data_IF_578941713898
#
_entry.id   IF_578941713898
#
_cell.length_a   1.000
_cell.length_b   1.000
_cell.length_c   1.000
_cell.angle_alpha   90.00
_cell.angle_beta   90.00
_cell.angle_gamma   90.00
#
_symmetry.space_group_name_H-M   'P 1'
#
loop_
_entity.id
_entity.type
_entity.pdbx_description
1 polymer ?
#
# COMPACT_ATOMS: atom_id res chain seq x y z
N UNK A 1 9.62 19.57 -16.69
CA UNK A 1 8.73 19.59 -16.29
C UNK A 1 8.61 18.34 -15.12
N UNK A 2 9.93 18.75 -14.36
CA UNK A 2 9.88 17.49 -13.32
C UNK A 2 9.48 17.00 -11.76
N UNK A 3 9.20 18.33 -11.65
CA UNK A 3 8.33 18.74 -9.76
C UNK A 3 7.44 18.12 -9.68
N UNK A 4 6.36 18.40 -10.32
CA UNK A 4 4.86 17.33 -10.14
C UNK A 4 5.22 16.03 -10.31
N UNK A 5 6.06 15.46 -10.94
CA UNK A 5 5.87 13.69 -10.40
C UNK A 5 6.79 13.59 -9.59
N UNK A 6 7.52 13.67 -8.94
CA UNK A 6 8.31 13.90 -7.80
C UNK A 6 7.23 14.20 -6.80
N UNK A 7 6.65 15.10 -6.93
CA UNK A 7 5.51 15.34 -5.85
C UNK A 7 4.28 14.19 -5.51
N UNK A 8 3.91 13.04 -7.13
CA UNK A 8 2.91 12.64 -6.88
C UNK A 8 3.59 11.10 -6.44
N UNK A 9 4.89 11.16 -6.87
CA UNK A 9 5.67 9.77 -6.50
C UNK A 9 5.49 9.60 -4.76
N UNK A 10 6.14 10.91 -4.08
CA UNK A 10 6.56 11.05 -2.87
C UNK A 10 4.94 11.20 -2.01
N UNK A 11 3.69 11.58 -2.59
CA UNK A 11 2.74 11.69 -1.64
C UNK A 11 1.69 9.93 -1.81
N UNK A 12 1.95 9.32 -3.00
CA UNK A 12 1.50 7.68 -3.17
C UNK A 12 2.55 7.12 -2.09
N UNK A 13 3.85 7.47 -1.92
CA UNK A 13 4.94 6.54 -1.24
C UNK A 13 4.32 6.77 -0.16
N UNK A 14 3.75 7.77 0.67
CA UNK A 14 3.24 8.14 1.91
C UNK A 14 2.36 7.55 2.09
N UNK A 15 1.62 7.68 1.70
CA UNK A 15 -0.18 6.89 1.63
C UNK A 15 0.39 5.40 1.52
N UNK A 16 1.06 4.71 0.79
CA UNK A 16 1.36 3.24 1.27
C UNK A 16 2.15 3.27 2.31
N UNK A 17 3.68 3.59 2.58
CA UNK A 17 3.42 3.56 3.98
C UNK A 17 2.58 3.98 5.26
N UNK A 18 1.97 4.64 5.28
CA UNK A 18 0.92 4.62 5.91
C UNK A 18 -0.50 3.50 6.51
N UNK A 19 -0.75 3.31 5.07
CA UNK A 19 -1.54 1.75 5.58
C UNK A 19 -0.98 0.98 5.27
N UNK A 20 0.56 0.41 5.51
CA UNK A 20 1.40 -1.16 5.21
C UNK A 20 1.64 -0.98 6.86
N UNK A 21 1.78 0.90 7.73
CA UNK A 21 1.87 0.58 8.89
C UNK A 21 0.38 -0.11 9.90
N UNK A 22 -0.74 0.50 9.13
CA UNK A 22 -2.06 0.42 9.61
C UNK A 22 -2.72 -1.33 9.31
N UNK A 23 -1.68 -2.00 8.39
CA UNK A 23 -1.95 -3.31 7.94
C UNK A 23 -1.31 -4.29 9.17
N UNK A 24 -0.17 -3.62 9.35
CA UNK A 24 0.41 -4.56 10.58
C UNK A 24 -0.42 -4.63 11.67
N UNK A 25 -0.36 -3.06 12.18
CA UNK A 25 -1.25 -3.08 13.62
C UNK A 25 -2.13 -4.28 13.43
N UNK A 26 -3.06 -3.91 12.79
CA UNK A 26 -4.46 -4.63 12.88
C UNK A 26 -4.28 -5.72 12.53
N UNK A 27 -2.89 -6.42 11.45
CA UNK A 27 -2.84 -8.15 11.87
C UNK A 27 -2.11 -8.24 13.24
N UNK A 28 -1.45 -7.51 13.92
CA UNK A 28 -1.25 -7.67 15.38
C UNK A 28 -2.34 -7.45 16.75
N UNK A 29 -3.02 -6.50 16.04
CA UNK A 29 -4.18 -6.98 17.13
C UNK A 29 -5.66 -7.98 16.42
N UNK A 30 -5.43 -8.74 15.75
CA UNK A 30 -6.57 -9.63 15.02
C UNK A 30 -7.78 -8.56 14.18
N UNK A 31 -7.24 -7.43 14.40
CA UNK A 31 -8.52 -6.46 13.62
C UNK A 31 -8.88 -6.75 12.24
N UNK A 32 -9.32 -7.88 11.85
CA UNK A 32 -9.85 -8.55 10.66
C UNK A 32 -10.39 -7.20 9.61
N UNK A 33 -11.28 -6.71 9.74
CA UNK A 33 -11.76 -5.62 9.07
C UNK A 33 -10.87 -4.47 8.90
N UNK A 34 -10.06 -4.09 9.50
CA UNK A 34 -9.15 -3.12 9.40
C UNK A 34 -7.88 -3.62 8.46
N UNK A 35 -7.42 -4.91 8.96
CA UNK A 35 -6.89 -5.52 7.99
C UNK A 35 -7.10 -5.98 6.38
N UNK A 36 -8.31 -6.56 6.43
CA UNK A 36 -8.86 -6.16 5.15
C UNK A 36 -9.11 -5.05 4.24
N UNK A 37 -9.42 -3.86 4.86
CA UNK A 37 -9.68 -2.76 4.20
C UNK A 37 -8.08 -2.06 3.80
N UNK A 38 -7.16 -2.38 4.51
CA UNK A 38 -6.15 -1.87 4.07
C UNK A 38 -5.25 -2.71 3.04
N UNK A 39 -5.25 -3.58 3.48
CA UNK A 39 -5.18 -5.23 2.16
C UNK A 39 -5.81 -4.02 0.49
N UNK A 40 -6.90 -4.22 0.76
CA UNK A 40 -8.02 -3.65 -0.60
C UNK A 40 -7.53 -2.32 -1.03
N UNK A 41 -6.88 -1.12 -0.42
CA UNK A 41 -6.78 -0.18 -0.44
C UNK A 41 -4.95 -0.19 -1.03
N UNK A 42 -4.15 -1.30 -0.58
CA UNK A 42 -2.62 -1.73 -1.21
C UNK A 42 -3.26 -2.34 -2.42
N UNK A 43 -4.44 -2.97 -3.08
CA UNK A 43 -4.77 -3.59 -4.49
C UNK A 43 -4.89 -2.31 -5.40
N UNK A 44 -5.71 -1.12 -4.95
CA UNK A 44 -6.07 -0.16 -5.68
C UNK A 44 -4.44 0.75 -5.99
N UNK A 45 -3.83 0.60 -4.74
CA UNK A 45 -2.65 1.83 -5.32
C UNK A 45 -1.64 1.19 -6.31
N UNK A 46 -1.68 -0.65 -6.37
CA UNK A 46 -1.09 -1.17 -7.33
C UNK A 46 -2.07 -1.44 -8.49
N UNK A 47 -3.02 -1.26 -8.66
CA UNK A 47 -3.96 -1.26 -9.95
C UNK A 47 -3.91 0.46 -10.48
N UNK A 48 -3.77 1.43 -9.94
CA UNK A 48 -3.93 2.34 -10.33
C UNK A 48 -2.90 3.63 -10.39
N UNK A 49 -1.43 2.93 -9.79
CA UNK A 49 -0.11 3.71 -9.90
C UNK A 49 0.36 3.29 -10.80
N UNK A 50 1.45 4.17 -11.63
CA UNK A 50 1.66 4.37 -13.13
C UNK A 50 2.97 4.28 -12.56
N UNK A 51 3.29 4.59 -11.16
CA UNK A 51 4.90 4.54 -10.50
C UNK A 51 5.43 2.89 -10.42
N UNK A 52 6.32 2.15 -11.25
CA UNK A 52 6.71 0.95 -11.02
C UNK A 52 7.21 0.50 -10.01
N UNK A 53 7.38 0.82 -9.18
CA UNK A 53 8.41 0.95 -7.27
C UNK A 53 7.23 0.63 -6.72
N UNK A 54 6.19 1.45 -6.78
CA UNK A 54 5.11 1.68 -5.97
C UNK A 54 4.68 0.31 -6.13
N UNK A 55 3.92 -0.10 -7.20
CA UNK A 55 3.36 -1.39 -7.90
C UNK A 55 4.34 -2.58 -6.89
N UNK A 56 5.40 -2.67 -7.15
CA UNK A 56 6.50 -3.05 -6.59
C UNK A 56 6.27 -3.86 -4.81
N UNK A 57 5.79 -2.52 -4.32
CA UNK A 57 6.00 -2.45 -2.79
C UNK A 57 4.61 -3.32 -2.64
N UNK A 58 3.75 -2.61 -3.45
CA UNK A 58 2.53 -3.14 -2.98
C UNK A 58 2.15 -4.48 -3.25
N UNK A 59 2.61 -5.64 -3.97
CA UNK A 59 2.89 -6.64 -4.45
C UNK A 59 3.47 -7.41 -3.63
N UNK A 60 5.04 -6.93 -3.52
CA UNK A 60 5.23 -7.51 -1.85
C UNK A 60 4.44 -7.47 -0.55
N UNK A 61 3.83 -6.54 -0.20
CA UNK A 61 2.76 -6.61 1.12
C UNK A 61 1.58 -7.40 0.32
N UNK A 62 0.80 -7.15 -0.28
CA UNK A 62 0.10 -8.46 -1.13
C UNK A 62 0.54 -9.84 -0.57
N UNK A 63 1.70 -10.05 -1.10
CA UNK A 63 2.52 -11.16 -0.89
C UNK A 63 2.80 -11.83 0.67
N UNK A 64 3.06 -10.88 1.29
CA UNK A 64 2.90 -11.27 2.85
C UNK A 64 2.27 -11.63 3.58
N UNK A 65 0.86 -10.82 3.10
CA UNK A 65 -0.56 -10.68 3.70
C UNK A 65 -1.40 -11.61 2.81
N UNK A 66 -1.58 -12.01 1.99
CA UNK A 66 -2.39 -12.56 1.29
C UNK A 66 -1.80 -14.26 1.28
N UNK A 67 -1.64 -14.76 2.39
CA UNK A 67 -1.66 -16.36 2.78
C UNK A 67 -3.49 -16.47 2.81
N UNK A 68 -3.56 -17.60 2.38
CA UNK A 68 -4.95 -18.04 2.20
C UNK A 68 -5.44 -18.57 3.32
#
# INVERSE_FOLDING_TARGET
MEPIMQSIQTNEFRIFTSVSAELHDAMRRHDRKTAYLALEEIRAMRDYSDWPALRARCNAALAEYSVH
#
